data_IF_638888636220
#
_entry.id   IF_638888636220
#
_cell.length_a   1.000
_cell.length_b   1.000
_cell.length_c   1.000
_cell.angle_alpha   90.00
_cell.angle_beta   90.00
_cell.angle_gamma   90.00
#
_symmetry.space_group_name_H-M   'P 1'
#
loop_
_entity.id
_entity.type
_entity.pdbx_description
1 polymer ?
#
# COMPACT_ATOMS: atom_id res chain seq x y z
N UNK A 1 3.44 -19.63 18.10
CA UNK A 1 3.30 -18.18 18.80
C UNK A 1 4.61 -17.23 18.19
N UNK A 2 4.13 -15.97 17.08
CA UNK A 2 5.01 -15.39 16.47
C UNK A 2 5.23 -14.68 17.94
N UNK A 3 6.39 -14.03 18.40
CA UNK A 3 6.88 -13.28 19.62
C UNK A 3 6.33 -11.72 19.19
N UNK A 4 5.11 -10.99 19.66
CA UNK A 4 5.10 -9.76 19.58
C UNK A 4 6.74 -8.78 19.19
N UNK A 5 6.62 -8.57 18.32
CA UNK A 5 8.15 -7.59 18.29
C UNK A 5 8.17 -6.62 19.60
N UNK A 6 9.53 -6.62 19.97
CA UNK A 6 9.86 -5.80 20.80
C UNK A 6 9.96 -4.14 20.55
N UNK A 7 8.42 -3.91 20.58
CA UNK A 7 8.17 -2.17 20.42
C UNK A 7 8.12 -1.78 21.97
N UNK A 8 8.55 -0.74 22.01
CA UNK A 8 7.94 -0.10 22.67
C UNK A 8 6.81 0.53 23.32
N UNK A 9 6.31 -0.06 24.90
CA UNK A 9 4.94 -0.41 25.06
C UNK A 9 4.45 0.86 25.15
N UNK A 10 5.23 2.00 25.77
CA UNK A 10 4.47 3.72 25.27
C UNK A 10 4.49 3.82 24.04
N UNK A 11 4.93 3.89 22.96
CA UNK A 11 5.30 4.37 21.22
C UNK A 11 3.76 2.73 20.92
N UNK A 12 3.57 2.19 21.07
CA UNK A 12 2.67 0.98 21.06
C UNK A 12 1.48 1.48 21.32
N UNK A 13 1.40 1.60 22.39
CA UNK A 13 -0.04 2.85 22.99
C UNK A 13 -0.42 3.67 22.03
N UNK A 14 0.59 4.58 22.31
CA UNK A 14 0.10 5.92 21.53
C UNK A 14 -0.25 6.19 19.88
N UNK A 15 0.81 4.75 19.31
CA UNK A 15 -0.04 4.56 18.01
C UNK A 15 -1.33 4.34 17.83
N UNK A 16 -1.49 3.01 18.56
CA UNK A 16 -2.97 2.10 18.64
C UNK A 16 -4.29 3.12 18.89
N UNK A 17 -3.92 4.12 19.87
CA UNK A 17 -4.99 5.02 21.00
C UNK A 17 -4.78 6.03 20.04
N UNK A 18 -3.97 6.62 19.04
CA UNK A 18 -4.13 8.31 18.86
C UNK A 18 -4.06 8.15 17.02
N UNK A 19 -3.09 7.12 16.38
CA UNK A 19 -2.82 7.10 14.93
C UNK A 19 -3.68 6.38 14.56
N UNK A 20 -3.76 5.08 14.55
CA UNK A 20 -4.09 4.35 13.83
C UNK A 20 -5.71 4.39 13.93
N UNK A 21 -6.39 4.76 14.75
CA UNK A 21 -7.81 5.17 14.98
C UNK A 21 -8.24 6.36 13.87
N UNK A 22 -7.01 7.51 13.24
CA UNK A 22 -7.96 8.38 13.12
C UNK A 22 -8.15 8.15 11.15
N UNK A 23 -7.50 6.63 10.81
CA UNK A 23 -7.54 6.22 9.69
C UNK A 23 -9.58 5.14 9.35
N UNK A 24 -9.85 5.34 10.60
CA UNK A 24 -11.31 5.51 10.63
C UNK A 24 -12.46 6.23 9.72
N UNK A 25 -11.70 7.15 9.30
CA UNK A 25 -12.43 8.89 8.50
C UNK A 25 -12.28 8.39 7.02
N UNK A 26 -11.22 7.37 6.64
CA UNK A 26 -11.02 7.21 5.38
C UNK A 26 -11.63 6.16 5.10
N UNK A 27 -11.33 5.97 3.76
CA UNK A 27 -12.08 4.69 2.78
C UNK A 27 -11.79 3.52 2.97
N UNK A 28 -12.56 2.42 2.86
CA UNK A 28 -12.30 1.11 3.23
C UNK A 28 -10.88 0.45 2.87
N UNK A 29 -9.72 0.85 1.83
CA UNK A 29 -9.04 0.81 1.22
C UNK A 29 -7.46 1.57 2.10
N UNK A 30 -8.22 2.58 2.65
CA UNK A 30 -6.92 2.71 3.53
C UNK A 30 -7.17 2.73 5.26
N UNK A 31 -8.46 1.83 5.47
CA UNK A 31 -8.75 1.72 7.08
C UNK A 31 -7.76 1.20 7.97
N UNK A 32 -8.24 0.98 9.44
CA UNK A 32 -7.02 0.53 10.29
C UNK A 32 -6.70 -0.90 9.90
N UNK A 33 -7.28 -1.60 9.75
CA UNK A 33 -6.71 -3.13 8.87
C UNK A 33 -5.98 -2.99 7.68
N UNK A 34 -5.71 -1.86 6.96
CA UNK A 34 -4.67 -1.69 6.12
C UNK A 34 -3.72 -1.57 6.73
N UNK A 35 -3.61 -0.42 7.82
CA UNK A 35 -2.31 0.23 8.43
C UNK A 35 -1.85 -1.36 9.24
N UNK A 36 -2.55 -1.94 10.04
CA UNK A 36 -2.09 -3.04 10.72
C UNK A 36 -1.53 -4.45 9.42
N UNK A 37 -2.39 -4.52 8.08
CA UNK A 37 -1.39 -5.46 7.54
C UNK A 37 -0.23 -4.66 6.80
N UNK A 38 0.08 -3.28 6.74
CA UNK A 38 1.06 -2.64 6.51
C UNK A 38 2.53 -3.04 7.39
N UNK A 39 1.72 -2.96 8.82
CA UNK A 39 2.63 -3.24 9.83
C UNK A 39 3.46 -4.44 9.55
N UNK A 40 2.34 -5.49 9.47
CA UNK A 40 2.84 -6.57 9.85
C UNK A 40 3.80 -7.15 8.93
N UNK A 41 3.57 -6.96 7.38
CA UNK A 41 4.63 -6.81 6.41
C UNK A 41 5.46 -6.31 6.82
N UNK A 42 5.58 -5.16 7.15
CA UNK A 42 7.32 -4.51 7.58
C UNK A 42 7.63 -4.80 8.63
N UNK A 43 7.19 -5.76 9.56
CA UNK A 43 8.27 -6.64 10.14
C UNK A 43 8.33 -7.78 9.78
N UNK A 44 7.68 -8.62 9.12
CA UNK A 44 8.04 -9.77 8.23
C UNK A 44 9.75 -9.70 7.14
N UNK A 45 9.31 -8.55 6.55
CA UNK A 45 10.33 -7.55 6.39
C UNK A 45 11.45 -7.55 7.08
N UNK A 46 11.46 -7.07 7.96
CA UNK A 46 12.20 -6.39 8.99
C UNK A 46 13.33 -7.32 9.73
N UNK A 47 12.34 -8.66 9.62
CA UNK A 47 13.44 -10.20 10.36
C UNK A 47 14.48 -10.46 10.20
N UNK A 48 15.59 -10.15 9.10
CA UNK A 48 16.55 -10.04 8.91
C UNK A 48 17.44 -8.98 8.20
N UNK A 49 17.12 -7.72 9.03
CA UNK A 49 17.59 -6.52 8.65
C UNK A 49 18.01 -5.76 9.52
N UNK A 50 19.05 -4.95 9.72
CA UNK A 50 19.69 -4.48 11.05
C UNK A 50 18.58 -3.18 11.21
N UNK A 51 17.56 -3.27 11.31
CA UNK A 51 17.05 -2.16 11.49
C UNK A 51 16.63 -1.83 13.33
N UNK A 52 15.59 -0.88 13.47
CA UNK A 52 15.11 -0.78 14.68
C UNK A 52 13.55 -1.07 14.59
N UNK A 53 13.13 -1.43 15.23
CA UNK A 53 11.07 -2.59 14.78
C UNK A 53 10.50 -0.94 15.50
N UNK A 54 10.92 -0.16 16.35
CA UNK A 54 10.04 1.25 16.75
C UNK A 54 10.12 1.58 15.67
N UNK A 55 11.31 2.02 14.86
CA UNK A 55 10.69 3.25 13.37
C UNK A 55 10.26 2.12 12.53
N UNK A 56 10.38 1.28 12.19
CA UNK A 56 9.53 0.03 10.99
C UNK A 56 8.33 0.52 11.73
N UNK A 57 7.64 0.34 12.70
CA UNK A 57 6.01 0.17 13.61
C UNK A 57 5.88 1.52 13.11
N UNK A 58 6.68 2.70 13.58
CA UNK A 58 6.13 4.10 13.46
C UNK A 58 5.75 4.57 12.02
N UNK A 59 6.89 3.92 10.41
CA UNK A 59 6.95 4.52 9.27
C UNK A 59 5.79 3.79 8.95
N UNK A 60 4.98 2.76 9.07
CA UNK A 60 3.99 1.87 9.08
C UNK A 60 2.68 2.61 9.07
N UNK A 61 2.99 2.99 10.79
CA UNK A 61 1.39 3.34 11.43
C UNK A 61 1.02 4.95 10.87
N UNK A 62 1.98 5.77 10.00
CA UNK A 62 1.99 6.71 9.60
C UNK A 62 1.92 7.09 8.10
N UNK A 63 2.19 6.12 7.23
CA UNK A 63 3.01 6.12 5.67
C UNK A 63 1.54 6.68 5.32
N UNK A 64 0.15 6.50 5.71
CA UNK A 64 -1.06 7.24 4.35
C UNK A 64 -1.79 8.07 5.33
N UNK A 65 -1.24 8.61 6.46
CA UNK A 65 -2.23 9.16 7.65
C UNK A 65 -2.92 10.58 6.61
N UNK A 66 -1.56 11.19 6.01
CA UNK A 66 -1.90 11.91 4.87
C UNK A 66 -3.16 12.29 4.08
N UNK A 67 -3.34 11.06 3.84
CA UNK A 67 -4.70 10.98 3.18
C UNK A 67 -6.18 11.89 4.04
N UNK A 68 -6.29 12.20 5.57
CA UNK A 68 -6.72 13.19 5.90
C UNK A 68 -6.75 14.38 5.53
N UNK A 69 -5.97 14.56 4.66
CA UNK A 69 -5.71 16.18 4.09
C UNK A 69 -5.82 16.08 2.60
N UNK A 70 -6.46 14.36 2.01
CA UNK A 70 -6.93 14.38 0.90
C UNK A 70 -5.53 13.81 0.08
N UNK A 71 -6.17 13.00 -1.19
CA UNK A 71 -5.37 12.03 -1.94
C UNK A 71 -4.03 13.04 -2.44
N UNK A 72 -4.34 14.41 -2.96
CA UNK A 72 -3.02 15.16 -3.09
C UNK A 72 -1.54 15.36 -2.28
N UNK A 73 -0.48 14.47 -2.60
CA UNK A 73 0.79 15.01 -1.75
C UNK A 73 0.33 14.95 -0.80
N UNK A 74 -0.71 13.39 0.03
CA UNK A 74 -0.49 13.23 0.83
C UNK A 74 1.04 12.06 1.38
N UNK A 75 1.53 11.52 0.85
CA UNK A 75 3.09 11.88 1.28
C UNK A 75 3.57 12.70 2.27
N UNK A 76 3.66 13.74 1.86
CA UNK A 76 4.15 14.94 2.12
C UNK A 76 3.54 14.99 3.12
N UNK A 77 2.50 15.69 3.32
CA UNK A 77 1.68 15.48 4.28
C UNK A 77 1.65 14.78 5.17
N UNK A 78 1.95 13.30 5.08
CA UNK A 78 2.41 12.08 6.02
C UNK A 78 3.67 12.61 7.00
N UNK A 79 4.43 12.90 6.25
CA UNK A 79 6.07 13.46 6.34
C UNK A 79 5.82 14.25 7.92
N UNK A 80 4.80 15.88 7.37
CA UNK A 80 4.75 16.72 7.82
C UNK A 80 4.07 16.56 9.22
N UNK A 81 3.01 15.29 9.33
CA UNK A 81 2.62 15.21 10.30
C UNK A 81 3.67 14.78 11.47
N UNK A 82 4.27 14.07 10.78
CA UNK A 82 5.10 12.97 11.40
C UNK A 82 6.24 13.88 12.09
N UNK A 83 6.82 15.32 11.55
CA UNK A 83 7.90 16.13 11.94
C UNK A 83 7.02 16.69 13.15
N UNK A 84 5.44 17.58 13.15
CA UNK A 84 5.17 18.04 13.78
C UNK A 84 4.68 17.40 15.02
N UNK A 85 5.01 15.84 15.00
CA UNK A 85 4.33 15.05 15.99
C UNK A 85 4.99 15.43 17.91
N UNK A 86 3.93 15.67 18.49
CA UNK A 86 4.72 16.53 19.79
C UNK A 86 4.92 15.31 20.74
N UNK A 87 4.60 14.45 20.18
CA UNK A 87 4.72 13.27 21.20
C UNK A 87 6.05 12.09 20.92
N UNK A 88 6.26 12.05 19.35
CA UNK A 88 7.52 10.93 18.76
C UNK A 88 8.77 11.79 19.54
N UNK A 89 9.10 13.03 19.81
CA UNK A 89 10.42 13.09 20.68
C UNK A 89 10.45 12.78 21.63
N UNK A 90 9.38 11.99 22.77
CA UNK A 90 10.04 11.35 23.84
C UNK A 90 10.42 9.66 23.56
N UNK A 91 10.37 9.57 21.78
CA UNK A 91 10.74 7.79 21.57
C UNK A 91 12.10 8.35 20.66
N UNK A 92 11.80 9.63 20.05
CA UNK A 92 13.00 9.53 18.57
C UNK A 92 13.77 10.75 18.74
N UNK A 93 15.09 10.68 18.46
CA UNK A 93 16.17 12.24 18.69
C UNK A 93 15.42 13.32 17.04
N UNK A 94 15.29 14.50 16.87
CA UNK A 94 15.18 14.72 15.69
C UNK A 94 15.43 14.58 14.71
N UNK A 95 16.68 14.06 14.64
CA UNK A 95 17.67 13.24 12.92
C UNK A 95 16.91 12.27 12.54
N UNK A 96 16.18 11.20 13.82
CA UNK A 96 15.69 10.09 13.67
C UNK A 96 14.04 10.57 13.34
N UNK A 97 13.07 11.82 13.65
CA UNK A 97 12.05 11.66 13.40
C UNK A 97 12.13 12.24 11.61
N UNK A 98 13.16 13.27 11.51
CA UNK A 98 13.19 13.85 10.21
C UNK A 98 13.25 12.67 9.23
N UNK A 99 14.46 11.61 9.37
CA UNK A 99 13.90 10.00 8.62
C UNK A 99 13.10 9.13 8.70
N UNK A 100 12.19 9.35 9.53
CA UNK A 100 10.55 8.72 9.82
C UNK A 100 10.03 9.62 8.52
N UNK A 101 9.84 10.51 8.93
CA UNK A 101 9.54 11.66 8.09
C UNK A 101 9.68 11.53 6.15
N UNK A 102 10.97 11.11 6.46
CA UNK A 102 11.23 10.93 4.95
C UNK A 102 11.03 9.39 4.66
N UNK A 103 11.07 8.96 4.86
CA UNK A 103 10.86 6.90 4.91
C UNK A 103 9.06 6.96 4.57
N UNK A 104 8.54 7.65 4.95
CA UNK A 104 7.05 7.84 5.34
C UNK A 104 6.49 8.17 3.89
N UNK A 105 7.47 9.81 3.45
CA UNK A 105 7.06 10.18 2.02
C UNK A 105 7.54 9.13 1.35
N UNK A 106 8.51 8.09 1.08
CA UNK A 106 8.87 7.07 0.30
C UNK A 106 8.28 6.00 0.07
N UNK A 107 6.95 5.61 0.45
CA UNK A 107 6.13 4.39 1.19
C UNK A 107 5.59 4.65 -0.57
N UNK A 108 5.06 5.66 -1.70
CA UNK A 108 4.61 4.88 -3.10
C UNK A 108 5.56 4.03 -3.51
N UNK A 109 5.69 2.88 -3.95
CA UNK A 109 6.03 2.10 -4.61
C UNK A 109 6.31 2.50 -6.33
N UNK A 110 5.19 3.45 -6.67
CA UNK A 110 5.67 4.37 -8.02
C UNK A 110 6.50 5.75 -7.99
N UNK A 111 7.16 5.75 -7.00
CA UNK A 111 8.05 7.05 -7.11
C UNK A 111 9.30 6.74 -7.92
N UNK A 112 9.88 7.83 -8.68
CA UNK A 112 10.50 7.48 -10.03
C UNK A 112 12.18 7.33 -9.35
N UNK A 113 12.11 7.38 -8.17
CA UNK A 113 13.64 7.39 -7.32
C UNK A 113 13.54 6.32 -6.08
N UNK A 114 14.42 6.31 -5.77
CA UNK A 114 14.53 4.99 -4.56
C UNK A 114 14.28 5.63 -3.17
N UNK A 115 13.73 5.13 -2.31
CA UNK A 115 13.54 5.58 -0.97
C UNK A 115 15.06 5.70 -0.68
N UNK A 116 14.82 7.14 0.05
CA UNK A 116 16.41 7.77 0.96
C UNK A 116 16.93 6.37 2.34
N UNK A 117 15.93 6.00 2.83
CA UNK A 117 16.29 4.96 4.14
C UNK A 117 15.95 3.26 3.76
N UNK A 118 16.78 2.77 4.53
CA UNK A 118 16.07 1.17 4.28
C UNK A 118 15.01 1.31 4.92
N UNK A 119 14.48 1.83 5.83
CA UNK A 119 12.86 1.74 6.50
C UNK A 119 11.71 2.36 5.13
N UNK A 120 12.22 3.34 4.52
CA UNK A 120 11.82 3.98 3.41
C UNK A 120 11.59 2.39 2.25
N UNK A 121 12.75 1.68 1.80
CA UNK A 121 12.56 0.51 1.46
C UNK A 121 11.56 -0.66 1.76
N UNK A 122 11.49 -0.57 3.39
CA UNK A 122 10.64 -1.91 3.63
C UNK A 122 9.16 -1.47 3.58
N UNK A 123 8.80 0.16 4.08
CA UNK A 123 7.36 0.64 3.74
C UNK A 123 7.31 0.56 2.38
N UNK A 124 7.37 0.75 1.59
CA UNK A 124 7.62 0.73 -0.05
C UNK A 124 7.18 -0.27 -0.40
N UNK A 125 8.36 -1.44 -0.14
CA UNK A 125 7.42 -3.34 -0.15
C UNK A 125 6.25 -3.66 0.52
N UNK A 126 6.13 -2.94 2.12
CA UNK A 126 5.01 -3.46 3.17
C UNK A 126 4.11 -3.04 2.12
N UNK A 127 4.08 -1.82 1.70
CA UNK A 127 2.64 -1.28 1.56
C UNK A 127 2.05 -2.10 0.18
N UNK A 128 2.70 -2.44 -1.09
CA UNK A 128 2.56 -2.80 -2.23
C UNK A 128 1.29 -3.93 -1.69
N UNK A 129 0.08 -3.58 -3.08
CA UNK A 129 -0.63 -4.39 -3.25
C UNK A 129 -0.63 -5.41 -4.74
N UNK A 130 -0.06 -6.73 -4.64
CA UNK A 130 0.06 -7.53 -5.54
C UNK A 130 -0.86 -8.49 -5.51
N UNK A 131 -1.92 -8.16 -4.60
CA UNK A 131 -2.99 -9.52 -5.31
C UNK A 131 -3.83 -9.17 -6.33
N UNK A 132 -3.70 -10.00 -7.38
CA UNK A 132 -4.61 -9.91 -8.69
C UNK A 132 -5.56 -9.55 -8.85
N UNK A 133 -6.63 -10.42 -7.95
CA UNK A 133 -7.96 -9.86 -7.93
C UNK A 133 -8.26 -8.47 -7.41
N UNK A 134 -7.68 -8.14 -6.49
CA UNK A 134 -7.93 -6.49 -5.95
C UNK A 134 -7.35 -5.87 -6.91
N UNK A 135 -6.31 -6.44 -7.88
CA UNK A 135 -5.58 -5.29 -8.77
C UNK A 135 -6.75 -4.65 -9.78
N UNK A 136 -7.09 -5.90 -10.58
CA UNK A 136 -7.93 -6.49 -11.18
C UNK A 136 -9.03 -5.48 -10.71
N UNK A 137 -10.04 -5.71 -9.61
CA UNK A 137 -11.30 -4.89 -9.57
C UNK A 137 -11.22 -3.85 -9.45
N UNK A 138 -10.14 -3.01 -8.56
CA UNK A 138 -9.58 -1.78 -8.79
C UNK A 138 -9.91 -0.74 -10.32
N UNK A 139 -8.63 -1.52 -10.76
CA UNK A 139 -8.54 -1.11 -12.66
C UNK A 139 -9.77 -1.20 -13.56
N UNK A 140 -10.38 -2.19 -13.19
CA UNK A 140 -11.92 -2.23 -13.92
C UNK A 140 -12.97 -0.99 -12.78
N UNK A 141 -13.18 -1.10 -11.76
CA UNK A 141 -13.56 0.15 -11.36
C UNK A 141 -13.47 1.58 -11.55
N UNK A 142 -11.95 1.65 -11.57
CA UNK A 142 -11.76 3.04 -12.42
C UNK A 142 -11.91 3.22 -14.08
N UNK A 143 -11.56 2.16 -14.74
CA UNK A 143 -12.30 2.15 -16.09
C UNK A 143 -13.91 2.13 -16.08
N UNK A 144 -15.01 1.73 -15.05
CA UNK A 144 -15.95 1.83 -15.30
C UNK A 144 -16.52 3.61 -14.97
N UNK A 145 -16.04 3.92 -13.78
CA UNK A 145 -16.34 5.02 -13.24
C UNK A 145 -15.52 5.76 -14.01
N UNK A 146 -14.57 6.07 -14.09
CA UNK A 146 -14.03 7.13 -14.29
C UNK A 146 -13.70 7.90 -15.62
N UNK A 147 -13.74 6.46 -16.55
CA UNK A 147 -13.21 6.33 -18.36
C UNK A 147 -14.71 5.95 -18.74
N UNK A 148 -16.03 5.74 -17.94
CA UNK A 148 -17.12 5.44 -18.27
C UNK A 148 -17.40 4.43 -19.21
N UNK A 149 -16.30 3.16 -19.38
CA UNK A 149 -16.01 1.94 -20.06
C UNK A 149 -17.35 1.03 -20.17
N UNK A 150 -18.56 0.76 -20.64
CA UNK A 150 -19.62 -0.13 -20.38
C UNK A 150 -19.40 -1.34 -21.55
N UNK A 151 -18.62 -1.13 -22.28
CA UNK A 151 -18.60 -2.22 -23.49
C UNK A 151 -17.83 -3.35 -22.32
N UNK A 152 -17.97 -5.06 -22.34
CA UNK A 152 -17.21 -5.61 -21.59
C UNK A 152 -15.67 -5.85 -22.20
N UNK A 153 -16.21 -5.86 -23.91
CA UNK A 153 -14.79 -5.95 -24.29
C UNK A 153 -13.41 -5.01 -24.09
N UNK A 154 -13.98 -3.96 -24.37
CA UNK A 154 -13.27 -2.72 -23.87
C UNK A 154 -13.04 -2.38 -22.06
N UNK A 155 -13.74 -3.08 -21.40
CA UNK A 155 -13.40 -2.77 -19.84
C UNK A 155 -12.12 -3.96 -20.04
N UNK A 156 -12.13 -5.43 -20.64
CA UNK A 156 -11.21 -6.14 -20.70
C UNK A 156 -9.66 -6.12 -21.24
N UNK A 157 -10.16 -5.28 -22.30
CA UNK A 157 -8.89 -4.63 -22.94
C UNK A 157 -8.03 -3.64 -21.94
N UNK A 158 -8.74 -2.88 -21.41
CA UNK A 158 -7.98 -1.91 -20.92
C UNK A 158 -7.78 -2.01 -19.45
N UNK A 159 -8.00 -3.00 -18.77
CA UNK A 159 -7.73 -4.02 -17.32
C UNK A 159 -6.27 -4.72 -17.71
N UNK A 160 -6.51 -5.86 -18.97
CA UNK A 160 -5.25 -6.20 -19.58
C UNK A 160 -3.85 -5.26 -19.88
N UNK A 161 -4.50 -4.26 -20.55
CA UNK A 161 -2.85 -3.32 -20.64
C UNK A 161 -2.59 -2.42 -19.63
N UNK A 162 -3.78 -1.79 -18.47
CA UNK A 162 -3.09 -1.26 -17.51
C UNK A 162 -2.16 -2.24 -16.64
N UNK A 163 -2.92 -3.37 -16.36
CA UNK A 163 -1.94 -4.34 -15.64
C UNK A 163 -0.64 -4.83 -15.62
N UNK A 164 -0.51 -5.15 -17.42
CA UNK A 164 0.38 -5.60 -18.35
C UNK A 164 1.72 -4.32 -18.52
N UNK A 165 1.37 -3.08 -18.16
CA UNK A 165 1.74 -2.20 -18.06
C UNK A 165 2.61 -1.84 -17.06
N UNK A 166 1.84 -2.03 -15.76
CA UNK A 166 2.24 -1.33 -14.21
C UNK A 166 3.03 -2.81 -13.98
N UNK A 167 1.98 -3.82 -13.82
CA UNK A 167 3.16 -4.93 -13.27
C UNK A 167 3.24 -6.69 -14.00
N UNK A 168 3.28 -6.38 -15.39
CA UNK A 168 3.70 -7.15 -16.32
C UNK A 168 5.47 -7.12 -15.91
N UNK A 169 5.63 -8.73 -16.59
CA UNK A 169 7.03 -8.47 -16.97
C UNK A 169 8.18 -7.50 -17.75
N UNK A 170 7.45 -6.72 -18.06
CA UNK A 170 8.50 -5.64 -19.11
C UNK A 170 7.89 -4.17 -18.23
N UNK A 171 7.55 -4.24 -17.15
CA UNK A 171 7.25 -3.34 -16.15
C UNK A 171 8.31 -2.68 -15.76
N UNK A 172 8.10 -0.89 -15.84
CA UNK A 172 9.61 -0.58 -14.73
C UNK A 172 9.25 -0.81 -13.78
N UNK A 173 8.14 -1.38 -12.68
CA UNK A 173 8.18 -1.48 -11.34
C UNK A 173 9.47 -1.99 -10.74
N UNK A 174 10.18 -1.46 -9.83
CA UNK A 174 11.06 -1.44 -8.86
C UNK A 174 11.13 -1.94 -7.77
N UNK A 175 11.34 -3.23 -7.32
CA UNK A 175 11.39 -4.38 -6.19
C UNK A 175 12.83 -3.73 -5.73
N UNK A 176 12.91 -3.13 -4.45
CA UNK A 176 13.79 -2.84 -3.68
C UNK A 176 14.50 -3.97 -2.84
N UNK A 177 13.58 -5.14 -2.05
CA UNK A 177 13.70 -5.75 -1.19
C UNK A 177 13.16 -6.85 -0.97
N UNK A 178 13.89 -7.94 -1.17
CA UNK A 178 13.62 -9.55 -1.36
C UNK A 178 12.66 -10.08 -0.48
N UNK A 179 11.25 -9.77 -1.04
CA UNK A 179 10.28 -10.01 0.18
C UNK A 179 9.00 -10.98 -0.71
N UNK A 180 9.29 -12.05 -0.09
CA UNK A 180 8.44 -13.36 -0.81
C UNK A 180 7.25 -13.09 -1.22
N UNK A 181 6.49 -12.30 -0.27
CA UNK A 181 4.85 -11.89 -0.67
C UNK A 181 4.41 -11.04 -2.17
N UNK A 182 5.68 -10.41 -2.25
CA UNK A 182 5.62 -9.16 -3.12
C UNK A 182 6.62 -10.56 -4.56
N UNK A 183 7.36 -10.97 -4.29
CA UNK A 183 7.88 -12.20 -5.21
C UNK A 183 6.62 -12.66 -6.05
N UNK A 184 5.47 -13.49 -4.78
CA UNK A 184 4.63 -14.45 -5.48
C UNK A 184 3.32 -14.30 -5.97
N UNK A 185 3.04 -12.55 -5.63
CA UNK A 185 1.97 -11.87 -5.85
C UNK A 185 2.65 -11.76 -7.53
N UNK A 186 3.93 -11.36 -7.96
CA UNK A 186 4.15 -10.67 -9.09
C UNK A 186 3.90 -11.78 -9.99
N UNK A 187 4.48 -12.99 -9.51
CA UNK A 187 4.29 -14.43 -10.37
C UNK A 187 3.14 -14.75 -10.37
N UNK A 188 2.19 -14.59 -9.94
CA UNK A 188 0.71 -14.86 -9.99
C UNK A 188 -0.15 -14.00 -11.35
N UNK A 189 0.85 -12.92 -11.26
CA UNK A 189 0.18 -11.75 -12.33
C UNK A 189 0.94 -12.07 -13.44
N UNK A 190 2.19 -12.29 -13.27
CA UNK A 190 2.37 -12.68 -14.89
C UNK A 190 2.24 -13.77 -15.22
N UNK A 191 1.86 -14.96 -14.75
CA UNK A 191 1.15 -16.15 -15.14
C UNK A 191 -0.29 -15.65 -15.86
N UNK A 192 -0.98 -14.66 -15.12
CA UNK A 192 -2.14 -14.51 -15.33
C UNK A 192 -2.47 -13.75 -16.43
N UNK A 193 -1.64 -12.80 -16.64
CA UNK A 193 -0.85 -11.83 -18.28
C UNK A 193 -0.45 -12.97 -19.22
N UNK A 194 0.17 -14.07 -18.81
CA UNK A 194 0.60 -14.87 -20.14
C UNK A 194 -0.40 -16.02 -20.21
N UNK A 195 -1.38 -16.23 -19.96
CA UNK A 195 -2.20 -17.32 -19.93
C UNK A 195 -3.20 -15.81 -20.33
N UNK A 196 -3.74 -15.58 -21.18
CA UNK A 196 -5.46 -15.14 -21.95
C UNK A 196 -6.75 -15.30 -21.57
N UNK A 197 -6.65 -16.86 -21.36
CA UNK A 197 -8.19 -17.28 -21.13
C UNK A 197 -8.00 -17.56 -19.29
N UNK A 198 -6.81 -17.86 -18.78
CA UNK A 198 -7.10 -17.07 -17.17
C UNK A 198 -7.21 -15.72 -17.01
N UNK A 199 -6.86 -14.91 -17.18
CA UNK A 199 -6.90 -13.78 -17.57
C UNK A 199 -8.32 -13.20 -17.74
N UNK A 200 -9.36 -13.89 -18.80
CA UNK A 200 -10.28 -14.07 -18.63
C UNK A 200 -11.56 -14.01 -18.21
N UNK A 201 -11.49 -15.16 -17.47
CA UNK A 201 -11.76 -16.02 -16.39
C UNK A 201 -11.94 -15.36 -15.33
N UNK A 202 -10.86 -14.53 -14.78
CA UNK A 202 -10.50 -13.60 -13.78
C UNK A 202 -11.31 -12.45 -13.98
N UNK A 203 -11.67 -11.73 -15.14
CA UNK A 203 -12.29 -10.73 -15.46
C UNK A 203 -14.00 -11.25 -15.47
N UNK A 204 -14.41 -11.97 -15.99
CA UNK A 204 -15.95 -12.95 -15.67
C UNK A 204 -16.53 -12.86 -14.93
N UNK A 205 -15.42 -13.12 -13.62
CA UNK A 205 -16.02 -13.54 -12.18
C UNK A 205 -16.13 -11.95 -11.34
N UNK A 206 -15.14 -10.97 -11.62
CA UNK A 206 -15.14 -10.16 -11.09
C UNK A 206 -15.94 -8.53 -11.89
N UNK A 207 -16.12 -8.85 -12.79
CA UNK A 207 -16.86 -7.39 -13.57
C UNK A 207 -18.15 -7.51 -13.10
N UNK A 208 -18.80 -8.48 -12.44
CA UNK A 208 -20.54 -8.51 -12.34
C UNK A 208 -20.38 -7.55 -11.13
N UNK A 209 -19.45 -7.90 -10.43
CA UNK A 209 -19.58 -7.10 -9.01
C UNK A 209 -19.04 -5.64 -8.73
N UNK A 210 -18.10 -5.51 -9.83
CA UNK A 210 -17.98 -3.96 -10.15
C UNK A 210 -18.90 -3.18 -11.01
N UNK A 211 -19.99 -4.04 -11.47
CA UNK A 211 -21.13 -3.26 -12.52
C UNK A 211 -22.21 -2.96 -11.13
N UNK A 212 -22.10 -4.20 -10.64
CA UNK A 212 -23.06 -4.12 -9.56
C UNK A 212 -22.42 -3.34 -8.40
N UNK A 213 -21.80 -2.79 -7.70
CA UNK A 213 -21.64 -1.90 -6.75
C UNK A 213 -21.40 -0.71 -7.14
N UNK A 214 -21.00 -0.42 -8.57
CA UNK A 214 -21.27 1.44 -8.83
C UNK A 214 -22.93 1.36 -9.59
N UNK A 215 -23.45 0.64 -8.93
CA UNK A 215 -25.40 0.82 -9.44
C UNK A 215 -25.88 1.11 -8.08
N UNK A 216 -25.03 0.40 -6.81
CA UNK A 216 -26.10 0.77 -5.22
C UNK A 216 -25.19 2.55 -5.32
N UNK A 217 -24.50 2.30 -5.87
CA UNK A 217 -23.92 3.86 -5.10
C UNK A 217 -24.83 5.34 -5.75
N UNK A 218 -25.39 4.99 -6.90
CA UNK A 218 -26.17 6.07 -7.75
C UNK A 218 -27.76 6.37 -7.70
N UNK A 219 -28.10 5.74 -6.84
CA UNK A 219 -29.26 5.15 -5.75
C UNK A 219 -29.02 6.12 -4.70
#
# INVERSE_FOLDING_TARGET
MKSDAPIDPQLKHYIESSIIPQYNQLDSSHSPAHVHQVIQNSFEIAETLPVDLNIVYTVAAYHDIGLLYGRKNHESNSRKIVEQDAVLPHFFSPPVISMIGEAVEDHRASLPYEPRSLYGKIISEADRDLNFERILKRTLLFAYEKKQLTDLEQLHHEAYQYISKKYGPQSELKVWLDYRKNQDGLAVIYQKLAQPESFRHSFEKIVPLVIAASKETDD
#
